data_IF_849031132755
#
_entry.id   IF_849031132755
#
_cell.length_a   1.000
_cell.length_b   1.000
_cell.length_c   1.000
_cell.angle_alpha   90.00
_cell.angle_beta   90.00
_cell.angle_gamma   90.00
#
_symmetry.space_group_name_H-M   'P 1'
#
loop_
_entity.id
_entity.type
_entity.pdbx_description
1 polymer ?
#
# COMPACT_ATOMS: atom_id res chain seq x y z
N UNK A 1 14.99 -35.84 32.36
CA UNK A 1 14.45 -35.58 33.21
C UNK A 1 14.80 -34.02 33.30
N UNK A 2 14.17 -32.88 32.23
CA UNK A 2 14.40 -31.58 32.84
C UNK A 2 13.36 -30.77 32.39
N UNK A 3 12.89 -30.53 33.66
CA UNK A 3 11.72 -29.90 33.57
C UNK A 3 11.79 -28.43 33.16
N UNK A 4 11.05 -28.00 32.25
CA UNK A 4 10.96 -27.12 31.73
C UNK A 4 10.04 -25.82 32.65
N UNK A 5 10.63 -25.06 32.67
CA UNK A 5 10.18 -23.92 33.91
C UNK A 5 9.05 -23.14 33.51
N UNK A 6 7.96 -23.01 33.67
CA UNK A 6 6.61 -22.73 33.27
C UNK A 6 6.85 -21.08 33.98
N UNK A 7 7.23 -20.11 32.48
CA UNK A 7 7.14 -18.95 32.61
C UNK A 7 5.64 -18.86 32.76
N UNK A 8 5.20 -17.77 33.96
CA UNK A 8 3.96 -17.76 33.95
C UNK A 8 3.27 -16.98 34.03
N UNK A 9 3.01 -16.61 32.23
CA UNK A 9 1.51 -15.76 31.46
C UNK A 9 0.67 -16.98 31.11
N UNK A 10 0.04 -17.39 31.49
CA UNK A 10 -1.00 -18.36 31.21
C UNK A 10 -2.35 -17.53 30.72
N UNK A 11 -3.51 -17.24 29.41
CA UNK A 11 -4.61 -16.91 28.97
C UNK A 11 -4.18 -15.45 28.16
N UNK A 12 -4.01 -15.08 26.91
CA UNK A 12 -5.20 -15.92 25.72
C UNK A 12 -4.70 -15.79 24.44
N UNK A 13 -4.78 -16.71 23.90
CA UNK A 13 -4.72 -17.15 22.41
C UNK A 13 -3.78 -16.66 21.41
N UNK A 14 -2.60 -16.93 20.70
CA UNK A 14 -2.01 -16.30 20.00
C UNK A 14 -2.84 -17.14 18.55
N UNK A 15 -3.48 -15.87 18.16
CA UNK A 15 -4.24 -16.28 17.16
C UNK A 15 -3.36 -16.61 15.87
N UNK A 16 -3.06 -17.81 15.68
CA UNK A 16 -2.74 -18.34 14.56
C UNK A 16 -1.64 -17.20 13.93
N UNK A 17 -0.19 -18.04 14.30
CA UNK A 17 1.13 -17.17 13.24
C UNK A 17 0.97 -17.58 12.12
N UNK A 18 0.44 -16.83 11.19
CA UNK A 18 0.32 -17.74 9.56
C UNK A 18 1.83 -18.22 9.35
N UNK A 19 1.23 -19.06 8.47
CA UNK A 19 2.54 -20.16 8.20
C UNK A 19 3.42 -18.59 7.32
N UNK A 20 5.00 -19.10 7.06
CA UNK A 20 5.44 -17.82 6.63
C UNK A 20 5.45 -17.50 5.21
N UNK A 21 5.33 -18.74 4.67
CA UNK A 21 4.32 -18.96 2.99
C UNK A 21 2.67 -18.51 2.81
N UNK A 22 2.40 -17.57 3.50
CA UNK A 22 1.23 -16.81 3.42
C UNK A 22 1.75 -15.08 3.66
N UNK A 23 2.44 -14.73 4.71
CA UNK A 23 3.27 -13.93 4.48
C UNK A 23 4.32 -13.65 3.18
N UNK A 24 4.83 -14.32 2.80
CA UNK A 24 5.54 -14.38 2.10
C UNK A 24 4.59 -14.17 0.80
N UNK A 25 3.58 -14.53 0.44
CA UNK A 25 2.42 -14.66 -0.80
C UNK A 25 1.95 -12.87 -0.87
N UNK A 26 1.40 -12.62 0.67
CA UNK A 26 0.94 -11.54 0.62
C UNK A 26 2.39 -10.39 0.14
N UNK A 27 3.49 -10.53 0.43
CA UNK A 27 4.57 -9.38 -0.05
C UNK A 27 4.62 -9.56 -1.09
N UNK A 28 4.34 -10.71 -2.20
CA UNK A 28 4.92 -10.51 -3.40
C UNK A 28 3.65 -10.18 -4.51
N UNK A 29 2.79 -10.44 -4.00
CA UNK A 29 1.32 -9.45 -4.75
C UNK A 29 1.84 -7.84 -4.52
N UNK A 30 2.16 -7.42 -3.42
CA UNK A 30 2.56 -5.83 -3.40
C UNK A 30 3.76 -5.33 -4.21
N UNK A 31 4.94 -6.57 -4.21
CA UNK A 31 5.69 -6.08 -4.80
C UNK A 31 5.73 -5.98 -6.31
N UNK A 32 5.20 -6.55 -6.70
CA UNK A 32 4.42 -6.98 -8.12
C UNK A 32 3.99 -5.49 -8.51
N UNK A 33 3.13 -5.67 -7.47
CA UNK A 33 2.10 -3.61 -7.70
C UNK A 33 3.16 -2.65 -7.85
N UNK A 34 4.00 -2.56 -6.97
CA UNK A 34 4.74 -1.49 -7.12
C UNK A 34 5.98 -1.16 -8.04
N UNK A 35 6.36 -2.42 -8.59
CA UNK A 35 7.16 -2.80 -9.74
C UNK A 35 6.31 -2.02 -11.25
N UNK A 36 4.91 -2.93 -11.23
CA UNK A 36 3.82 -1.91 -12.49
C UNK A 36 3.77 -0.73 -11.75
N UNK A 37 3.77 -0.16 -11.06
CA UNK A 37 3.50 1.63 -11.23
C UNK A 37 4.89 2.33 -10.77
N UNK A 38 5.71 1.81 -10.99
CA UNK A 38 7.14 2.49 -11.63
C UNK A 38 7.43 1.88 -12.83
N UNK A 39 7.24 1.43 -13.62
CA UNK A 39 7.36 0.78 -15.31
C UNK A 39 6.73 1.68 -15.74
N UNK A 40 5.60 2.44 -15.30
CA UNK A 40 4.55 3.51 -16.04
C UNK A 40 4.88 4.93 -16.72
N UNK A 41 4.64 5.48 -17.32
CA UNK A 41 4.80 6.91 -17.31
C UNK A 41 4.29 7.95 -16.52
N UNK A 42 4.82 9.10 -16.70
CA UNK A 42 3.72 10.05 -15.73
C UNK A 42 2.81 10.26 -16.09
N UNK A 43 2.77 10.85 -17.51
CA UNK A 43 1.52 10.87 -18.06
C UNK A 43 0.26 9.88 -17.61
N UNK A 44 0.60 8.26 -17.64
CA UNK A 44 -0.11 7.08 -17.41
C UNK A 44 -0.32 7.05 -15.91
N UNK A 45 0.57 7.59 -14.93
CA UNK A 45 0.37 7.78 -13.64
C UNK A 45 -0.63 8.65 -13.01
N UNK A 46 -0.59 10.27 -13.83
CA UNK A 46 -1.30 11.19 -13.35
C UNK A 46 -2.91 10.66 -13.90
N UNK A 47 -3.30 10.25 -15.28
CA UNK A 47 -4.52 9.42 -15.55
C UNK A 47 -4.91 8.33 -14.73
N UNK A 48 -3.50 7.49 -14.62
CA UNK A 48 -4.73 5.96 -13.32
C UNK A 48 -5.02 7.01 -11.61
N UNK A 49 -4.17 8.07 -11.29
CA UNK A 49 -4.59 9.03 -10.18
C UNK A 49 -6.02 9.88 -10.41
N UNK A 50 -6.14 10.01 -11.55
CA UNK A 50 -7.59 10.66 -12.22
C UNK A 50 -8.73 9.43 -11.55
N UNK A 51 -8.17 8.66 -12.28
CA UNK A 51 -9.52 7.88 -12.34
C UNK A 51 -9.91 6.85 -11.08
N UNK A 52 -8.62 6.68 -10.16
CA UNK A 52 -8.65 5.85 -8.85
C UNK A 52 -9.38 6.95 -7.99
N UNK A 53 -9.39 8.43 -7.94
CA UNK A 53 -10.06 9.68 -7.57
C UNK A 53 -11.64 9.37 -7.34
N UNK A 54 -11.95 9.25 -9.26
CA UNK A 54 -13.42 9.46 -9.43
C UNK A 54 -13.99 7.85 -8.66
N UNK A 55 -13.57 6.77 -8.75
CA UNK A 55 -13.58 5.53 -7.88
C UNK A 55 -13.76 5.91 -5.93
N UNK A 56 -12.65 6.41 -6.05
CA UNK A 56 -12.59 7.20 -4.22
C UNK A 56 -14.43 7.98 -4.14
N UNK A 57 -14.93 8.78 -5.03
CA UNK A 57 -15.85 8.97 -4.97
C UNK A 57 -16.72 8.42 -4.84
N UNK A 58 -17.22 7.63 -5.83
CA UNK A 58 -18.18 6.47 -5.65
C UNK A 58 -18.24 5.78 -4.36
N UNK A 59 -17.41 5.30 -4.13
CA UNK A 59 -17.08 4.64 -2.60
C UNK A 59 -17.26 5.48 -1.55
N UNK A 60 -17.11 6.62 -1.58
CA UNK A 60 -17.82 7.57 -0.35
C UNK A 60 -19.01 7.81 -0.06
N UNK A 61 -19.72 8.09 -1.67
CA UNK A 61 -20.58 8.01 -1.92
C UNK A 61 -22.12 6.71 -1.15
N UNK A 62 -21.24 5.33 -1.74
CA UNK A 62 -21.93 4.33 -1.18
C UNK A 62 -21.82 4.33 0.20
N UNK A 63 -20.45 5.21 0.76
CA UNK A 63 -20.60 4.78 2.24
C UNK A 63 -21.63 5.40 2.96
N UNK A 64 -21.64 7.25 2.51
CA UNK A 64 -23.13 7.70 2.66
C UNK A 64 -24.54 6.91 3.23
N UNK A 65 -24.74 6.27 1.81
CA UNK A 65 -25.55 6.15 1.18
C UNK A 65 -26.38 4.29 2.39
N UNK A 66 -24.78 3.47 2.78
CA UNK A 66 -25.20 2.75 3.91
C UNK A 66 -25.74 1.49 3.13
N UNK A 67 -24.77 1.16 1.97
CA UNK A 67 -25.01 0.29 0.87
C UNK A 67 -23.60 -0.04 0.97
N UNK A 68 -22.57 -0.29 0.96
CA UNK A 68 -21.43 -0.40 0.97
C UNK A 68 -21.20 -2.12 1.50
N UNK A 69 -20.48 -2.41 0.28
CA UNK A 69 -20.37 -4.11 0.08
C UNK A 69 -18.97 -4.80 1.24
N UNK A 70 -18.05 -3.62 0.73
CA UNK A 70 -16.60 -3.99 1.70
C UNK A 70 -16.01 -2.31 1.53
N UNK A 71 -16.11 -1.93 2.49
CA UNK A 71 -15.62 -1.14 3.55
C UNK A 71 -13.40 -1.01 3.37
N UNK A 72 -13.04 -2.54 3.25
CA UNK A 72 -11.59 -2.02 3.30
C UNK A 72 -11.49 -1.69 2.06
N UNK A 73 -11.67 -1.41 0.86
CA UNK A 73 -11.33 -0.82 -0.11
C UNK A 73 -11.39 0.17 -0.81
N UNK A 74 -11.70 1.08 0.37
CA UNK A 74 -11.46 2.50 0.44
C UNK A 74 -10.04 2.80 0.74
N UNK A 75 -9.73 1.65 1.75
CA UNK A 75 -8.35 2.02 2.44
C UNK A 75 -7.48 1.81 1.62
N UNK A 76 -7.72 0.44 0.28
CA UNK A 76 -6.91 0.06 -0.75
C UNK A 76 -6.53 1.15 -1.87
N UNK A 77 -7.40 1.77 -2.29
CA UNK A 77 -7.81 2.53 -3.26
C UNK A 77 -7.23 3.79 -2.50
N UNK A 78 -7.19 4.57 -1.43
CA UNK A 78 -6.57 5.37 -0.59
C UNK A 78 -5.06 5.26 -0.66
N UNK A 79 -4.51 3.60 -0.71
CA UNK A 79 -2.75 3.67 -0.56
C UNK A 79 -2.43 3.66 -1.88
N UNK A 80 -2.82 3.28 -2.58
CA UNK A 80 -2.83 3.38 -3.90
C UNK A 80 -2.52 4.46 -4.97
N UNK A 81 -3.65 5.73 -4.69
CA UNK A 81 -3.36 7.11 -4.93
C UNK A 81 -2.37 7.68 -4.64
N UNK A 82 -1.70 7.25 -2.91
CA UNK A 82 -0.61 7.78 -2.43
C UNK A 82 0.89 7.40 -3.10
N UNK A 83 0.94 5.74 -3.18
CA UNK A 83 1.71 5.29 -4.12
C UNK A 83 2.12 6.13 -5.23
N UNK A 84 1.59 6.13 -6.05
CA UNK A 84 1.50 6.62 -7.47
C UNK A 84 2.11 8.26 -7.24
N UNK A 85 1.27 9.13 -6.51
CA UNK A 85 2.01 10.15 -6.00
C UNK A 85 3.44 10.61 -5.65
N UNK A 86 3.66 9.36 -4.83
CA UNK A 86 4.85 9.23 -3.90
C UNK A 86 5.94 9.02 -5.32
N UNK A 87 6.24 8.45 -6.29
CA UNK A 87 6.81 7.99 -7.78
C UNK A 87 6.90 9.18 -8.00
N UNK A 88 6.27 9.94 -8.40
CA UNK A 88 5.84 11.56 -8.82
C UNK A 88 6.84 12.63 -8.08
N UNK A 89 6.92 12.30 -6.86
CA UNK A 89 7.73 13.10 -6.09
C UNK A 89 9.08 12.47 -6.22
N UNK A 90 9.18 11.49 -5.75
CA UNK A 90 10.57 10.47 -6.29
C UNK A 90 11.23 10.98 -7.49
N UNK A 91 10.83 11.27 -8.52
CA UNK A 91 11.51 11.98 -10.14
C UNK A 91 11.70 13.10 -9.90
N UNK A 92 10.40 13.99 -9.22
CA UNK A 92 10.73 15.65 -9.26
C UNK A 92 11.91 15.94 -7.89
N UNK A 93 12.32 14.84 -7.12
CA UNK A 93 12.84 15.31 -5.79
C UNK A 93 14.69 14.51 -6.93
N UNK A 94 15.01 13.92 -7.55
CA UNK A 94 16.17 13.77 -8.17
C UNK A 94 16.37 14.36 -9.10
N UNK A 95 15.39 15.17 -10.43
CA UNK A 95 15.65 16.00 -10.97
C UNK A 95 15.85 17.20 -10.16
N UNK A 96 15.14 17.67 -8.99
CA UNK A 96 15.58 18.65 -8.96
C UNK A 96 17.33 18.58 -7.94
N UNK A 97 17.99 17.54 -7.77
CA UNK A 97 19.23 17.09 -6.76
C UNK A 97 20.21 18.03 -8.29
N UNK A 98 19.73 17.05 -9.36
CA UNK A 98 21.03 17.22 -10.62
C UNK A 98 21.20 19.12 -10.85
N UNK A 99 19.55 19.41 -10.54
CA UNK A 99 19.91 21.41 -10.93
C UNK A 99 21.06 21.74 -9.63
N UNK A 100 21.09 20.95 -8.47
CA UNK A 100 22.20 22.00 -7.68
C UNK A 100 23.64 21.70 -8.15
N UNK A 101 23.79 20.55 -8.95
CA UNK A 101 25.46 20.02 -9.36
C UNK A 101 25.55 20.65 -10.58
N UNK A 102 24.91 21.64 -11.15
CA UNK A 102 24.71 21.73 -12.09
C UNK A 102 25.07 23.28 -12.22
N UNK A 103 25.01 23.47 -11.05
CA UNK A 103 25.29 25.43 -10.72
C UNK A 103 27.02 25.83 -11.47
N UNK A 104 26.88 26.30 -12.45
CA UNK A 104 27.99 27.28 -13.08
C UNK A 104 29.52 25.80 -13.03
#
# INVERSE_FOLDING_TARGET
>A
MLQRKLCGWRRISCRSRPALSHVEALVETRSAHLKNLRALTADELDTKVSDLKKDMFTLRFQLVTGRIENPAKIRHTRREIARAKTILSETARVTAGERWEKGT
#
